data_IF_352851232125
#
_entry.id   IF_352851232125
#
_cell.length_a   1.000
_cell.length_b   1.000
_cell.length_c   1.000
_cell.angle_alpha   90.00
_cell.angle_beta   90.00
_cell.angle_gamma   90.00
#
_symmetry.space_group_name_H-M   'P 1'
#
loop_
_entity.id
_entity.type
_entity.pdbx_description
1 polymer ?
#
# COMPACT_ATOMS: atom_id res chain seq x y z
N UNK A 1 -43.43 89.64 25.65
CA UNK A 1 -43.75 88.51 26.68
C UNK A 1 -43.65 87.62 26.38
N UNK A 2 -42.53 86.89 26.86
CA UNK A 2 -41.81 85.55 26.94
C UNK A 2 -42.50 84.55 26.66
N UNK A 3 -41.37 83.49 26.03
CA UNK A 3 -41.72 81.80 26.24
C UNK A 3 -40.49 81.05 25.45
N UNK A 4 -40.10 80.70 26.64
CA UNK A 4 -39.06 79.91 26.75
C UNK A 4 -38.78 78.46 27.49
N UNK A 5 -38.98 77.57 26.27
CA UNK A 5 -38.81 76.30 26.40
C UNK A 5 -37.53 75.45 27.21
N UNK A 6 -37.38 75.07 27.73
CA UNK A 6 -36.52 74.10 28.95
C UNK A 6 -36.86 72.46 28.68
N UNK A 7 -35.50 72.32 27.89
CA UNK A 7 -35.64 71.05 27.33
C UNK A 7 -34.36 70.19 28.84
N UNK A 8 -34.66 68.80 29.07
CA UNK A 8 -34.02 68.13 30.23
C UNK A 8 -33.13 67.54 29.18
N UNK A 9 -32.02 67.38 29.51
CA UNK A 9 -30.58 66.21 29.19
C UNK A 9 -30.72 65.14 30.52
N UNK A 10 -31.14 63.98 29.23
CA UNK A 10 -30.85 62.65 30.11
C UNK A 10 -29.59 61.59 28.80
N UNK A 11 -28.31 61.40 30.15
CA UNK A 11 -27.25 60.80 29.27
C UNK A 11 -27.05 59.49 28.74
N UNK A 12 -26.97 59.50 27.58
CA UNK A 12 -26.95 58.83 26.14
C UNK A 12 -25.46 58.26 26.31
N UNK A 13 -24.65 57.65 26.96
CA UNK A 13 -22.77 57.26 27.03
C UNK A 13 -22.76 56.10 27.42
N UNK A 14 -23.61 55.58 28.35
CA UNK A 14 -23.27 54.28 29.24
C UNK A 14 -23.76 53.05 28.39
N UNK A 15 -25.24 53.26 27.89
CA UNK A 15 -25.21 52.07 27.12
C UNK A 15 -24.83 51.75 26.00
N UNK A 16 -24.38 52.73 25.35
CA UNK A 16 -23.87 52.15 23.68
C UNK A 16 -22.44 51.94 23.71
N UNK A 17 -21.73 51.81 25.15
CA UNK A 17 -20.35 51.23 25.36
C UNK A 17 -20.13 49.66 25.68
N UNK A 18 -21.44 49.44 26.48
CA UNK A 18 -21.78 48.19 26.60
C UNK A 18 -22.04 47.29 25.56
N UNK A 19 -23.18 48.09 24.82
CA UNK A 19 -23.70 47.46 23.29
C UNK A 19 -22.22 47.30 22.97
N UNK A 20 -21.54 47.83 22.29
CA UNK A 20 -20.27 47.90 21.49
C UNK A 20 -19.13 46.47 22.11
N UNK A 21 -19.05 46.53 23.22
CA UNK A 21 -18.31 45.49 24.08
C UNK A 21 -18.78 44.19 24.09
N UNK A 22 -20.12 43.77 23.37
CA UNK A 22 -20.63 42.87 23.96
C UNK A 22 -21.19 42.45 22.59
N UNK A 23 -20.70 42.75 21.47
CA UNK A 23 -20.62 42.69 19.72
C UNK A 23 -19.66 42.60 19.59
N UNK A 24 -18.61 42.70 19.70
CA UNK A 24 -17.38 43.02 20.16
C UNK A 24 -16.95 41.35 20.45
N UNK A 25 -17.34 41.10 21.19
CA UNK A 25 -17.15 39.61 22.07
C UNK A 25 -17.92 38.88 21.06
N UNK A 26 -19.24 38.80 20.78
CA UNK A 26 -20.10 38.24 19.81
C UNK A 26 -19.25 37.99 18.72
N UNK A 27 -18.33 38.92 17.77
CA UNK A 27 -18.25 38.94 16.90
C UNK A 27 -16.33 37.57 16.95
N UNK A 28 -15.59 37.95 18.05
CA UNK A 28 -14.92 37.06 18.97
C UNK A 28 -15.07 35.85 18.79
N UNK A 29 -16.46 35.40 19.08
CA UNK A 29 -16.94 34.06 19.86
C UNK A 29 -16.85 33.48 18.51
N UNK A 30 -17.71 34.02 17.07
CA UNK A 30 -18.09 33.65 15.93
C UNK A 30 -16.86 32.72 14.77
N UNK A 31 -15.53 33.65 15.39
CA UNK A 31 -14.44 33.02 14.58
C UNK A 31 -14.03 31.44 14.86
N UNK A 32 -14.31 31.13 16.08
CA UNK A 32 -13.55 29.90 17.02
C UNK A 32 -14.60 28.44 16.37
N UNK A 33 -15.64 28.63 15.62
CA UNK A 33 -16.42 27.38 15.25
C UNK A 33 -15.96 27.06 14.14
N UNK A 34 -15.05 27.54 13.19
CA UNK A 34 -14.95 26.82 11.93
C UNK A 34 -14.12 25.26 11.51
N UNK A 35 -15.44 24.14 10.82
CA UNK A 35 -14.53 23.24 10.39
C UNK A 35 -13.09 23.46 10.08
N UNK A 36 -13.15 22.13 9.60
CA UNK A 36 -11.83 22.07 8.75
C UNK A 36 -10.98 22.92 7.57
N UNK A 37 -10.63 23.55 7.53
CA UNK A 37 -10.58 23.85 6.15
C UNK A 37 -10.98 23.86 4.47
N UNK A 38 -11.49 24.01 3.64
CA UNK A 38 -11.52 22.95 2.36
C UNK A 38 -10.34 22.83 2.22
N UNK A 39 -10.41 21.32 1.37
CA UNK A 39 -8.65 20.27 0.86
C UNK A 39 -8.46 21.62 -0.28
N UNK A 40 -7.38 21.23 -0.04
CA UNK A 40 -6.63 22.25 -1.71
C UNK A 40 -5.71 21.45 -2.56
N UNK A 41 -5.88 21.56 -3.74
CA UNK A 41 -4.76 21.34 -4.40
C UNK A 41 -3.43 21.71 -4.58
N UNK A 42 -2.47 21.27 -4.82
CA UNK A 42 -0.80 21.11 -4.81
C UNK A 42 -0.42 20.40 -5.89
N UNK A 43 0.48 21.80 -6.58
CA UNK A 43 1.05 21.22 -7.51
C UNK A 43 2.63 20.90 -6.99
N UNK A 44 3.03 20.20 -7.16
CA UNK A 44 4.88 19.76 -6.54
C UNK A 44 5.48 18.97 -7.88
N UNK A 45 6.77 19.80 -7.90
CA UNK A 45 7.75 19.21 -8.59
C UNK A 45 8.83 18.05 -8.37
N UNK A 46 8.39 17.12 -9.12
CA UNK A 46 9.60 16.04 -8.90
C UNK A 46 10.88 16.09 -9.15
N UNK A 47 11.81 15.60 -9.12
CA UNK A 47 13.44 16.18 -8.89
C UNK A 47 14.00 16.33 -10.47
N UNK A 48 13.28 15.76 -11.49
CA UNK A 48 13.52 15.68 -12.80
C UNK A 48 12.49 16.75 -13.65
N UNK A 49 12.38 17.05 -12.77
CA UNK A 49 11.05 18.62 -13.05
C UNK A 49 9.51 18.29 -13.65
N UNK A 50 8.87 16.66 -13.62
CA UNK A 50 7.92 15.99 -13.69
C UNK A 50 6.94 16.52 -12.76
N UNK A 51 5.92 17.37 -13.10
CA UNK A 51 4.69 17.97 -12.29
C UNK A 51 3.89 16.91 -11.67
N UNK A 52 3.34 16.24 -10.43
CA UNK A 52 3.01 15.88 -9.94
C UNK A 52 1.77 16.54 -8.62
N UNK A 53 0.47 16.37 -9.31
CA UNK A 53 -0.64 16.47 -8.39
C UNK A 53 -0.99 15.71 -7.30
N UNK A 54 -1.43 16.71 -6.00
CA UNK A 54 -1.39 16.28 -4.56
C UNK A 54 -2.91 17.21 -4.49
N UNK A 55 -3.45 16.42 -3.29
CA UNK A 55 -4.56 17.07 -2.38
C UNK A 55 -4.15 17.20 -1.04
N UNK A 56 -4.26 18.29 -0.50
CA UNK A 56 -3.63 18.83 1.10
C UNK A 56 -5.14 18.89 1.55
N UNK A 57 -5.40 18.26 2.84
CA UNK A 57 -6.39 18.33 3.68
C UNK A 57 -6.17 18.72 5.05
N UNK A 58 -6.11 20.30 4.96
CA UNK A 58 -5.68 20.51 6.59
C UNK A 58 -6.36 20.31 7.82
N UNK A 59 -6.24 20.19 9.05
CA UNK A 59 -7.05 19.84 10.65
C UNK A 59 -7.39 21.16 10.71
N UNK A 60 -7.02 22.41 10.74
CA UNK A 60 -7.20 23.94 10.90
C UNK A 60 -6.47 23.83 12.20
N UNK A 61 -5.74 22.90 12.67
CA UNK A 61 -4.47 22.92 13.86
C UNK A 61 -3.50 21.79 13.85
N UNK A 62 -2.80 22.34 14.82
CA UNK A 62 -1.48 21.62 14.88
C UNK A 62 -1.72 19.74 15.09
N UNK A 63 -0.93 19.08 14.12
CA UNK A 63 -1.73 17.61 14.52
C UNK A 63 -0.44 16.45 13.72
N UNK A 64 -0.90 15.26 13.66
CA UNK A 64 0.21 14.11 12.85
C UNK A 64 -0.42 14.85 11.49
N UNK A 65 0.45 14.24 10.69
CA UNK A 65 0.60 13.89 9.00
C UNK A 65 -0.31 12.39 9.15
N UNK A 66 -0.78 12.57 7.61
CA UNK A 66 -1.19 11.48 7.13
C UNK A 66 -1.10 11.38 5.55
N UNK A 67 -0.30 10.39 4.79
CA UNK A 67 0.00 10.21 3.39
C UNK A 67 -1.01 9.23 3.40
N UNK A 68 -1.88 9.60 1.90
CA UNK A 68 -2.50 7.80 1.20
C UNK A 68 -2.44 7.78 -0.02
N UNK A 69 -2.35 6.43 -0.83
CA UNK A 69 -1.84 6.53 -1.71
C UNK A 69 -2.86 5.71 -2.77
N UNK A 70 -3.05 6.14 -3.63
CA UNK A 70 -4.03 5.33 -4.64
C UNK A 70 -4.03 3.66 -5.37
N UNK A 71 -5.04 3.44 -5.03
CA UNK A 71 -4.97 2.02 -6.12
C UNK A 71 -4.70 2.20 -7.90
N UNK A 72 -3.72 1.09 -8.11
CA UNK A 72 -3.35 1.72 -10.04
C UNK A 72 -4.11 1.77 -10.32
N UNK A 73 -5.97 1.34 -10.63
CA UNK A 73 -7.36 1.61 -11.49
C UNK A 73 -7.96 3.07 -10.69
N UNK A 74 -7.09 3.56 -9.76
CA UNK A 74 -7.67 4.80 -9.56
C UNK A 74 -6.72 6.51 -9.17
N UNK A 75 -7.28 7.32 -8.65
CA UNK A 75 -6.25 8.30 -8.46
C UNK A 75 -6.42 8.97 -6.90
N UNK A 76 -5.89 10.25 -6.77
CA UNK A 76 -6.01 10.88 -5.44
C UNK A 76 -7.38 11.08 -4.93
N UNK A 77 -8.43 11.07 -5.24
CA UNK A 77 -9.84 11.65 -5.02
C UNK A 77 -10.62 10.49 -4.66
N UNK A 78 -10.28 9.51 -4.77
CA UNK A 78 -10.81 7.84 -4.36
C UNK A 78 -10.36 8.04 -2.54
N UNK A 79 -9.73 8.91 -1.97
CA UNK A 79 -9.95 9.56 -0.87
C UNK A 79 -10.69 10.26 -0.45
N UNK A 80 -11.74 11.20 -0.80
CA UNK A 80 -12.39 12.24 -0.38
C UNK A 80 -13.48 11.44 0.44
N UNK A 81 -13.66 10.30 0.77
CA UNK A 81 -15.00 9.61 2.06
C UNK A 81 -14.05 9.94 3.15
N UNK A 82 -12.72 9.37 2.94
CA UNK A 82 -11.57 9.07 4.59
C UNK A 82 -11.10 10.63 4.50
N UNK A 83 -10.72 11.02 3.80
CA UNK A 83 -10.06 12.08 4.21
C UNK A 83 -10.44 13.18 5.13
N UNK A 84 -12.11 13.38 5.04
CA UNK A 84 -12.48 14.42 5.88
C UNK A 84 -12.74 14.33 7.77
N UNK A 85 -12.83 13.05 7.35
CA UNK A 85 -12.76 11.94 8.75
C UNK A 85 -11.81 12.24 9.57
N UNK A 86 -10.41 12.25 8.89
CA UNK A 86 -9.00 12.02 9.02
C UNK A 86 -8.94 13.39 9.48
N UNK A 87 -9.15 14.61 8.87
CA UNK A 87 -9.58 16.33 9.62
C UNK A 87 -10.34 16.51 11.00
N UNK A 88 -11.40 16.36 10.77
CA UNK A 88 -11.86 16.10 11.70
C UNK A 88 -11.38 15.73 13.37
N UNK A 89 -10.60 14.48 12.91
CA UNK A 89 -9.87 13.68 14.18
C UNK A 89 -8.55 15.17 14.39
N UNK A 90 -8.27 15.79 13.71
CA UNK A 90 -7.07 16.87 14.01
C UNK A 90 -5.59 15.91 13.11
N UNK A 91 -5.83 15.32 12.43
CA UNK A 91 -4.92 14.99 11.35
C UNK A 91 -4.88 15.18 10.10
N UNK A 92 -3.96 15.67 9.72
CA UNK A 92 -3.61 16.85 8.58
C UNK A 92 -3.26 15.16 7.35
N UNK A 93 -3.84 15.66 6.40
CA UNK A 93 -3.79 14.58 5.24
C UNK A 93 -3.66 14.98 3.92
N UNK A 94 -2.64 14.26 2.96
CA UNK A 94 -1.73 14.32 1.57
C UNK A 94 -2.02 13.13 1.15
N UNK A 95 -3.01 13.34 0.09
CA UNK A 95 -3.19 12.27 -0.92
C UNK A 95 -2.65 12.89 -2.34
N UNK A 96 -1.55 11.27 -3.17
CA UNK A 96 -0.89 12.28 -3.95
C UNK A 96 -1.51 11.06 -5.25
N UNK A 97 -1.33 11.95 -6.66
CA UNK A 97 -1.63 11.35 -7.52
C UNK A 97 -0.07 10.67 -8.00
N UNK A 98 0.27 9.34 -7.99
CA UNK A 98 1.72 8.79 -8.68
C UNK A 98 2.12 9.42 -9.97
N UNK A 99 3.02 9.11 -10.26
CA UNK A 99 3.29 9.35 -11.70
C UNK A 99 2.57 9.36 -12.88
N UNK A 100 2.01 9.54 -13.81
CA UNK A 100 1.19 8.65 -15.15
C UNK A 100 -0.34 8.68 -14.43
N UNK A 101 -0.70 9.01 -13.43
CA UNK A 101 -2.14 8.50 -12.85
C UNK A 101 -2.65 10.05 -12.49
N UNK A 102 -4.26 9.95 -12.61
CA UNK A 102 -4.75 11.69 -12.29
C UNK A 102 -4.36 12.60 -13.13
N UNK A 103 -3.49 13.90 -12.13
CA UNK A 103 -3.48 14.70 -13.16
C UNK A 103 -1.77 15.34 -12.75
N UNK A 104 -1.02 14.05 -12.15
CA UNK A 104 0.18 13.71 -12.07
C UNK A 104 0.44 13.78 -13.66
N UNK A 105 1.58 14.17 -14.29
CA UNK A 105 2.33 13.96 -15.58
C UNK A 105 3.29 12.79 -15.93
N UNK A 106 3.40 12.56 -16.46
CA UNK A 106 4.11 11.03 -16.88
C UNK A 106 3.36 9.72 -17.51
N UNK A 107 3.88 8.95 -17.72
CA UNK A 107 3.50 7.98 -18.25
C UNK A 107 2.81 6.58 -17.12
N UNK A 108 1.64 6.14 -16.94
CA UNK A 108 1.69 5.09 -15.95
C UNK A 108 2.85 4.24 -16.06
N UNK A 109 2.94 3.03 -14.87
CA UNK A 109 4.10 2.39 -14.65
C UNK A 109 3.30 0.75 -15.65
N UNK A 110 2.11 0.69 -15.85
CA UNK A 110 1.31 -0.68 -16.37
C UNK A 110 1.04 -0.10 -17.64
N UNK A 111 1.57 1.44 -18.35
CA UNK A 111 1.54 1.08 -20.09
C UNK A 111 2.63 1.17 -20.10
N UNK A 112 3.67 1.43 -19.34
CA UNK A 112 5.48 0.85 -19.72
C UNK A 112 6.01 -0.56 -20.31
N UNK A 113 6.98 -0.57 -21.02
CA UNK A 113 7.45 -1.83 -21.11
C UNK A 113 7.75 -2.65 -19.32
N UNK A 114 7.46 -3.33 -19.53
CA UNK A 114 7.94 -4.17 -18.07
C UNK A 114 8.95 -3.66 -17.44
N UNK A 115 10.17 -3.76 -18.00
CA UNK A 115 11.30 -3.44 -17.40
C UNK A 115 11.21 -2.09 -16.73
N UNK A 116 10.87 -0.81 -17.40
CA UNK A 116 10.66 0.64 -17.70
C UNK A 116 9.59 0.63 -16.74
N UNK A 117 8.67 -0.20 -16.31
CA UNK A 117 7.18 -0.07 -15.61
C UNK A 117 7.99 -0.03 -14.29
N UNK A 118 8.59 -1.13 -13.72
CA UNK A 118 9.15 -2.20 -12.54
C UNK A 118 10.08 -0.83 -12.21
N UNK A 119 11.05 -0.32 -12.80
CA UNK A 119 11.90 1.31 -12.60
C UNK A 119 11.39 2.23 -12.32
N UNK A 120 10.43 2.16 -12.66
CA UNK A 120 9.40 3.17 -12.59
C UNK A 120 8.86 3.20 -11.03
N UNK A 121 8.30 2.18 -11.09
CA UNK A 121 7.70 1.63 -9.34
C UNK A 121 8.79 1.65 -8.23
N UNK A 122 9.77 1.15 -8.83
CA UNK A 122 10.82 0.66 -7.49
C UNK A 122 12.01 1.63 -7.49
N UNK A 123 12.39 3.01 -8.25
CA UNK A 123 13.08 3.67 -8.32
C UNK A 123 12.70 5.54 -8.42
N UNK A 124 11.42 5.28 -9.12
CA UNK A 124 10.98 6.62 -9.83
C UNK A 124 9.92 7.03 -8.79
N UNK A 125 8.59 6.42 -7.81
CA UNK A 125 7.74 6.72 -7.11
C UNK A 125 8.18 7.26 -6.23
N UNK A 126 9.00 6.06 -5.38
CA UNK A 126 9.53 6.27 -3.85
C UNK A 126 9.90 8.02 -3.75
N UNK A 127 10.85 8.32 -4.93
CA UNK A 127 11.60 9.67 -4.75
C UNK A 127 10.27 10.81 -4.63
N UNK A 128 8.95 10.57 -5.93
CA UNK A 128 7.85 11.30 -5.98
C UNK A 128 7.69 10.86 -4.56
N UNK A 129 7.16 10.45 -4.30
CA UNK A 129 6.66 10.15 -2.53
C UNK A 129 7.72 10.78 -1.59
N UNK A 130 9.03 11.01 -1.50
CA UNK A 130 9.64 11.45 -0.95
C UNK A 130 9.71 13.31 -0.81
N UNK A 131 8.99 13.68 -2.23
CA UNK A 131 8.42 15.27 -2.54
C UNK A 131 7.12 15.63 -1.59
N UNK A 132 6.42 14.10 -1.99
CA UNK A 132 4.79 14.68 -1.38
C UNK A 132 4.77 14.59 -0.03
N UNK A 133 5.98 13.46 0.66
CA UNK A 133 6.43 13.86 1.94
C UNK A 133 6.38 15.28 2.40
N UNK A 134 7.55 15.70 1.91
CA UNK A 134 8.30 16.79 1.97
C UNK A 134 7.33 17.81 2.63
N UNK A 135 6.92 17.96 1.68
CA UNK A 135 5.59 19.07 1.54
C UNK A 135 5.09 19.07 2.46
N UNK A 136 4.11 17.56 2.86
CA UNK A 136 3.02 17.90 3.97
C UNK A 136 3.72 17.86 5.27
N UNK A 137 5.48 17.30 4.99
CA UNK A 137 6.08 18.05 6.47
C UNK A 137 6.71 19.78 7.06
N UNK A 138 6.47 20.25 5.43
CA UNK A 138 6.62 21.68 5.88
C UNK A 138 5.90 22.43 6.28
N UNK A 139 4.43 21.69 6.08
CA UNK A 139 3.01 22.30 6.86
C UNK A 139 3.21 22.54 8.27
N UNK A 140 2.78 24.29 8.40
CA UNK A 140 3.31 24.49 9.96
C UNK A 140 2.52 23.81 11.13
N UNK A 141 1.19 23.41 10.97
CA UNK A 141 0.04 22.42 11.48
C UNK A 141 0.24 21.13 11.34
N UNK A 142 1.76 20.41 11.20
CA UNK A 142 2.14 19.10 10.89
C UNK A 142 2.82 18.88 12.41
N UNK A 143 2.69 18.06 12.99
CA UNK A 143 4.32 17.40 13.90
C UNK A 143 4.78 16.27 13.07
N UNK A 144 5.95 17.38 12.47
CA UNK A 144 7.06 16.14 11.60
C UNK A 144 7.17 14.81 11.68
N UNK A 145 7.65 14.80 13.44
CA UNK A 145 7.80 13.22 13.94
C UNK A 145 6.82 12.65 13.90
N UNK A 146 5.54 12.76 13.62
CA UNK A 146 4.36 11.99 14.11
C UNK A 146 3.35 11.75 12.29
N UNK A 147 4.09 11.17 11.52
CA UNK A 147 3.24 10.59 10.72
C UNK A 147 2.61 9.60 10.23
N UNK A 148 1.48 9.18 9.91
CA UNK A 148 1.04 7.78 9.43
C UNK A 148 1.05 7.47 8.07
N UNK A 149 0.68 6.54 7.32
CA UNK A 149 0.63 6.05 6.11
C UNK A 149 -0.46 5.04 5.68
N UNK A 150 -1.21 5.29 4.55
CA UNK A 150 -2.08 4.09 4.09
C UNK A 150 -1.91 4.59 2.69
N UNK A 151 -2.59 2.73 2.28
CA UNK A 151 -2.57 2.75 0.59
C UNK A 151 -3.21 1.35 0.34
N UNK A 152 -3.85 1.36 -0.96
CA UNK A 152 -4.45 0.30 -1.22
C UNK A 152 -3.72 0.21 -2.56
N UNK A 153 -3.67 -1.48 -2.78
CA UNK A 153 -3.64 -1.87 -3.86
C UNK A 153 -1.71 -1.81 -4.53
N UNK A 154 -1.42 -0.94 -5.16
CA UNK A 154 -0.30 -0.77 -5.27
C UNK A 154 0.46 0.48 -4.94
N UNK A 155 -0.80 1.21 -3.98
CA UNK A 155 -0.29 2.12 -2.88
C UNK A 155 0.37 1.64 -1.68
N UNK A 156 0.25 0.54 -1.37
CA UNK A 156 0.23 -0.39 -0.19
C UNK A 156 1.76 -0.49 -0.56
N UNK A 157 3.20 -0.67 -1.41
CA UNK A 157 3.79 -0.95 -1.82
C UNK A 157 4.46 0.63 -1.45
N UNK A 158 3.50 1.51 -1.76
CA UNK A 158 4.23 2.91 -1.55
C UNK A 158 4.36 3.35 0.32
N UNK A 159 3.39 2.98 0.75
CA UNK A 159 2.94 3.11 2.36
C UNK A 159 4.25 2.54 3.01
N UNK A 160 4.62 1.39 2.80
CA UNK A 160 5.60 0.29 3.83
C UNK A 160 7.36 1.06 2.82
N UNK A 161 7.32 1.37 1.93
CA UNK A 161 8.41 2.15 1.87
C UNK A 161 8.83 3.61 2.03
N UNK A 162 7.57 4.32 1.86
CA UNK A 162 7.84 5.67 2.82
C UNK A 162 8.61 5.45 4.27
N UNK A 163 7.27 4.95 4.73
CA UNK A 163 8.04 4.13 5.99
C UNK A 163 9.29 3.56 6.41
N UNK A 164 9.93 2.69 5.53
CA UNK A 164 11.36 2.80 5.60
C UNK A 164 12.12 3.41 5.22
N UNK A 165 12.23 4.91 4.50
CA UNK A 165 12.66 5.80 4.03
C UNK A 165 12.70 6.82 5.03
N UNK A 166 11.52 6.86 6.01
CA UNK A 166 11.46 8.33 6.88
C UNK A 166 10.63 7.62 8.56
N UNK A 167 11.67 7.34 9.59
CA UNK A 167 11.43 6.94 10.99
C UNK A 167 10.27 7.43 11.18
N UNK A 168 9.75 8.81 11.20
CA UNK A 168 8.80 9.42 11.27
C UNK A 168 7.38 8.66 10.72
N UNK A 169 7.32 7.74 10.29
CA UNK A 169 5.57 7.27 9.94
C UNK A 169 6.12 6.36 11.42
N UNK A 170 5.05 6.55 11.43
CA UNK A 170 4.57 5.86 13.32
C UNK A 170 3.37 4.64 12.85
N UNK A 171 2.74 4.56 11.76
CA UNK A 171 1.20 3.69 11.44
C UNK A 171 1.14 3.19 10.03
N UNK A 172 0.37 2.39 10.14
CA UNK A 172 0.40 1.54 8.58
C UNK A 172 -0.66 1.22 8.51
N UNK A 173 -1.81 1.33 7.67
CA UNK A 173 -3.06 0.70 6.98
C UNK A 173 -2.39 0.52 5.31
N UNK A 174 -2.79 -0.94 5.07
CA UNK A 174 -2.79 -1.64 4.48
C UNK A 174 -3.68 -2.57 3.66
N UNK A 175 -4.36 -1.57 2.24
CA UNK A 175 -5.24 -2.27 1.88
C UNK A 175 -5.55 -3.32 0.70
N UNK A 176 -5.68 -4.43 0.58
CA UNK A 176 -5.72 -5.30 -1.05
C UNK A 176 -4.49 -5.32 -1.86
N UNK A 177 -2.87 -5.46 -1.00
CA UNK A 177 -2.15 -5.21 -2.18
C UNK A 177 -0.77 -5.82 -1.30
N UNK A 178 0.62 -5.54 -2.28
CA UNK A 178 1.46 -5.99 -1.55
C UNK A 178 2.96 -5.36 -1.49
N UNK A 179 3.62 -5.70 -0.67
CA UNK A 179 4.75 -4.64 -1.12
C UNK A 179 6.14 -5.82 -1.00
N UNK A 180 7.20 -5.61 -1.70
CA UNK A 180 8.65 -5.99 -1.67
C UNK A 180 9.63 -6.34 -0.91
N UNK A 181 10.19 -7.93 -1.16
CA UNK A 181 11.19 -8.22 -0.23
C UNK A 181 11.81 -6.93 0.53
N UNK A 182 12.25 -5.74 0.49
CA UNK A 182 12.61 -4.36 1.02
C UNK A 182 11.73 -4.30 2.13
N UNK A 183 10.22 -4.54 1.59
CA UNK A 183 9.37 -3.84 2.57
C UNK A 183 9.11 -4.69 3.71
N UNK A 184 8.88 -6.26 3.13
CA UNK A 184 8.84 -7.38 4.17
C UNK A 184 9.95 -7.65 5.33
N UNK A 185 11.36 -7.50 4.97
CA UNK A 185 12.37 -7.31 5.72
C UNK A 185 11.96 -6.01 6.45
N UNK A 186 11.63 -4.78 6.29
CA UNK A 186 11.58 -3.73 6.87
C UNK A 186 10.54 -4.27 8.26
N UNK A 187 9.24 -4.31 7.60
CA UNK A 187 8.86 -4.82 8.81
C UNK A 187 8.59 -6.28 9.51
N UNK A 188 9.58 -7.04 9.60
CA UNK A 188 10.09 -7.95 10.26
C UNK A 188 11.01 -7.00 11.05
N UNK A 189 11.93 -6.08 10.45
CA UNK A 189 12.79 -5.70 11.79
C UNK A 189 12.03 -4.44 12.49
N UNK A 190 11.12 -3.79 12.05
CA UNK A 190 10.28 -2.71 12.67
C UNK A 190 9.55 -3.28 13.82
N UNK A 191 9.36 -3.99 14.98
CA UNK A 191 8.20 -4.13 15.37
C UNK A 191 7.37 -3.61 16.47
N UNK A 192 8.17 -2.06 15.99
CA UNK A 192 7.67 -0.93 16.74
C UNK A 192 6.58 -0.11 15.71
N UNK A 193 6.19 -0.79 14.47
CA UNK A 193 5.13 -0.07 13.92
C UNK A 193 4.38 -1.15 13.39
N UNK A 194 3.05 -0.48 14.12
CA UNK A 194 1.79 -1.48 14.44
C UNK A 194 1.03 -1.24 12.63
N UNK A 195 0.57 -2.33 12.02
CA UNK A 195 0.05 -2.71 10.98
C UNK A 195 -1.44 -2.80 11.04
N UNK A 196 -2.62 -2.11 10.50
CA UNK A 196 -3.84 -2.28 10.60
C UNK A 196 -3.82 -2.50 8.62
N UNK A 197 -4.28 -4.27 8.73
CA UNK A 197 -4.46 -4.45 6.96
C UNK A 197 -6.25 -4.92 6.90
N UNK A 198 -6.32 -4.71 5.90
CA UNK A 198 -7.89 -5.63 5.07
C UNK A 198 -7.69 -6.00 3.87
N UNK A 199 -8.46 -6.94 3.70
CA UNK A 199 -9.07 -7.28 2.14
C UNK A 199 -10.05 -8.49 2.24
N UNK A 200 -10.91 -8.71 1.20
CA UNK A 200 -11.84 -9.43 0.95
C UNK A 200 -11.30 -10.86 -0.04
N UNK A 201 -12.49 -11.65 0.02
CA UNK A 201 -12.22 -13.20 -0.57
C UNK A 201 -11.95 -13.25 -1.94
N UNK A 202 -13.27 -12.50 -2.29
CA UNK A 202 -12.98 -12.42 -3.37
C UNK A 202 -12.09 -10.85 -4.83
N UNK A 203 -11.80 -10.81 -3.74
CA UNK A 203 -10.36 -10.39 -4.25
C UNK A 203 -9.31 -10.94 -4.80
N UNK A 204 -9.40 -11.76 -5.51
CA UNK A 204 -8.25 -12.34 -5.95
C UNK A 204 -7.09 -12.76 -5.44
N UNK A 205 -7.17 -13.75 -4.35
CA UNK A 205 -5.89 -13.81 -3.62
C UNK A 205 -5.04 -12.55 -2.38
N UNK A 206 -5.45 -11.91 -2.28
CA UNK A 206 -4.96 -10.61 -2.00
C UNK A 206 -5.02 -10.96 -0.37
N UNK A 207 -6.28 -12.12 0.57
CA UNK A 207 -6.14 -12.04 1.32
C UNK A 207 -4.97 -12.74 1.88
N UNK A 208 -4.49 -13.92 1.09
CA UNK A 208 -3.13 -14.34 1.49
C UNK A 208 -2.41 -14.04 1.46
N UNK A 209 -1.98 -12.68 0.33
CA UNK A 209 -0.82 -11.71 0.10
C UNK A 209 -0.96 -11.03 1.46
N UNK A 210 -1.74 -10.54 2.04
CA UNK A 210 -1.96 -9.25 2.92
C UNK A 210 -1.30 -9.93 4.35
N UNK A 211 -1.95 -11.11 4.58
CA UNK A 211 -1.67 -12.42 5.60
C UNK A 211 -0.46 -12.52 5.42
N UNK A 212 0.00 -12.96 4.64
CA UNK A 212 1.77 -13.17 4.28
C UNK A 212 2.51 -11.92 4.83
N UNK A 213 2.21 -10.58 4.73
CA UNK A 213 2.98 -9.59 4.47
C UNK A 213 3.04 -9.07 6.45
N UNK A 214 1.74 -9.20 6.69
CA UNK A 214 1.34 -8.75 8.01
C UNK A 214 2.12 -9.72 8.67
N UNK A 215 2.22 -10.80 8.41
CA UNK A 215 2.85 -12.31 9.25
C UNK A 215 4.76 -11.72 9.57
N UNK A 216 5.04 -11.10 9.06
CA UNK A 216 6.33 -10.50 8.72
C UNK A 216 6.50 -9.62 9.73
N UNK A 217 5.49 -8.63 10.43
CA UNK A 217 5.50 -7.50 11.56
C UNK A 217 5.24 -8.53 12.97
N UNK A 218 6.33 -8.01 13.51
CA UNK A 218 6.20 -8.40 15.20
C UNK A 218 5.70 -7.39 16.05
N UNK A 219 4.74 -6.96 15.51
CA UNK A 219 4.33 -5.88 16.61
C UNK A 219 2.87 -6.40 16.66
N UNK A 220 2.69 -6.69 18.35
CA UNK A 220 1.48 -7.00 18.95
C UNK A 220 0.12 -6.57 18.58
N UNK A 221 0.13 -5.18 18.38
CA UNK A 221 -0.74 -4.66 18.00
C UNK A 221 -1.39 -4.40 16.78
N UNK A 222 -0.60 -5.17 15.59
CA UNK A 222 -1.64 -5.82 14.37
C UNK A 222 -2.53 -6.16 14.53
N UNK A 223 -3.66 -5.74 13.12
CA UNK A 223 -4.73 -6.15 12.59
C UNK A 223 -4.68 -6.29 11.58
N UNK A 224 -5.65 -7.41 11.42
CA UNK A 224 -6.34 -8.11 10.13
C UNK A 224 -7.46 -8.27 9.46
N UNK A 225 -8.12 -7.28 9.13
CA UNK A 225 -9.79 -7.97 8.84
C UNK A 225 -9.79 -8.08 7.82
N UNK A 226 -10.37 -9.73 7.72
CA UNK A 226 -10.88 -10.40 6.29
C UNK A 226 -12.36 -10.02 6.07
N UNK A 227 -12.76 -9.90 4.64
CA UNK A 227 -13.90 -9.74 4.15
C UNK A 227 -14.60 -10.66 3.40
N UNK A 228 -15.95 -11.59 3.60
CA UNK A 228 -16.17 -12.30 2.65
C UNK A 228 -16.25 -12.15 1.22
N UNK A 229 -16.89 -10.72 1.08
CA UNK A 229 -17.15 -9.64 0.06
C UNK A 229 -16.59 -8.28 0.06
N UNK A 230 -16.13 -7.39 -1.08
CA UNK A 230 -15.53 -5.97 -0.96
C UNK A 230 -14.99 -5.96 -2.20
N UNK A 231 -14.36 -6.65 -2.83
CA UNK A 231 -13.71 -6.27 -4.36
C UNK A 231 -12.11 -5.74 -3.54
N UNK A 232 -11.82 -4.82 -5.06
CA UNK A 232 -10.44 -4.59 -5.05
C UNK A 232 -10.22 -3.04 -4.16
N UNK A 233 -9.23 -3.38 -2.84
CA UNK A 233 -8.59 -1.94 -2.30
C UNK A 233 -10.02 -1.15 -1.51
N UNK A 234 -9.84 0.23 -2.39
CA UNK A 234 -11.43 1.00 -1.43
C UNK A 234 -12.98 0.24 -2.40
N UNK A 235 -13.14 -0.52 -3.00
CA UNK A 235 -13.91 -1.12 -3.12
C UNK A 235 -14.40 -1.33 -1.84
N UNK A 236 -14.06 -2.01 -1.05
CA UNK A 236 -14.40 -2.82 -0.04
C UNK A 236 -15.49 -1.12 1.19
N UNK A 237 -15.05 -0.46 0.82
CA UNK A 237 -15.91 0.63 1.33
C UNK A 237 -17.41 0.86 1.47
N UNK A 238 -17.56 -0.28 -0.19
CA UNK A 238 -18.99 0.56 -0.07
C UNK A 238 -20.30 -0.96 0.66
N UNK A 239 -19.91 -1.86 0.62
CA UNK A 239 -20.27 -2.74 1.38
C UNK A 239 -19.77 -3.15 2.78
N UNK A 240 -18.80 -2.32 2.96
CA UNK A 240 -18.26 -2.89 4.89
C UNK A 240 -18.29 -1.23 4.99
N UNK A 241 -19.12 -0.16 5.11
CA UNK A 241 -19.07 1.32 5.33
C UNK A 241 -17.97 1.70 6.83
N UNK A 242 -18.17 0.72 7.50
CA UNK A 242 -17.62 0.47 9.57
C UNK A 242 -16.12 0.40 8.79
N UNK A 243 -15.31 -0.09 8.00
CA UNK A 243 -14.30 -0.30 7.77
C UNK A 243 -13.35 1.11 7.30
N UNK A 244 -14.04 2.40 6.87
CA UNK A 244 -13.68 3.60 7.32
C UNK A 244 -13.63 4.20 8.63
N UNK A 245 -14.41 3.70 9.38
CA UNK A 245 -14.17 4.23 10.68
C UNK A 245 -13.37 3.65 11.64
N UNK A 246 -13.35 1.72 10.98
CA UNK A 246 -12.25 1.36 11.50
C UNK A 246 -10.94 1.64 11.47
N UNK A 247 -10.80 2.69 10.08
CA UNK A 247 -9.21 3.03 9.87
C UNK A 247 -9.35 4.39 10.64
N UNK A 248 -10.02 5.05 10.36
CA UNK A 248 -9.72 6.33 11.43
C UNK A 248 -9.80 6.36 12.94
N UNK A 249 -10.36 5.65 13.58
CA UNK A 249 -10.28 4.79 15.00
C UNK A 249 -9.08 4.68 14.98
N UNK A 250 -8.16 3.91 14.57
CA UNK A 250 -6.59 3.05 13.82
C UNK A 250 -5.64 4.20 13.93
N UNK A 251 -5.98 5.70 13.24
CA UNK A 251 -5.19 6.55 13.47
C UNK A 251 -5.35 7.21 14.75
N UNK A 252 -6.53 7.57 15.18
CA UNK A 252 -6.69 7.72 16.72
C UNK A 252 -5.94 7.36 17.58
N UNK A 253 -6.09 5.72 17.55
CA UNK A 253 -5.23 5.14 18.47
C UNK A 253 -3.37 5.63 18.83
N UNK A 254 -3.32 5.14 17.71
CA UNK A 254 -1.95 4.97 17.25
C UNK A 254 -1.07 6.31 16.90
N UNK A 255 -1.93 7.51 15.96
CA UNK A 255 -1.25 8.97 15.80
C UNK A 255 -1.29 9.72 17.32
N UNK A 256 -2.42 9.57 17.46
CA UNK A 256 -3.17 10.95 18.58
C UNK A 256 -3.21 10.48 20.28
N UNK A 257 -3.28 9.25 20.37
CA UNK A 257 -3.59 8.85 21.74
C UNK A 257 -2.34 7.64 22.24
N UNK A 258 -1.29 6.93 21.48
CA UNK A 258 -0.60 6.06 21.51
C UNK A 258 0.33 6.12 20.32
N UNK A 259 1.06 7.39 20.21
CA UNK A 259 2.05 7.41 19.23
C UNK A 259 3.19 6.26 18.85
N UNK A 260 2.75 5.45 17.55
CA UNK A 260 3.89 4.09 17.45
C UNK A 260 3.03 3.02 18.43
N UNK A 261 2.07 2.76 18.93
CA UNK A 261 1.75 1.79 19.65
C UNK A 261 -0.06 1.47 19.19
N UNK A 262 -0.15 0.46 19.26
CA UNK A 262 -1.47 0.17 18.52
C UNK A 262 -1.79 -0.98 19.94
N UNK A 263 -3.36 -0.73 20.28
CA UNK A 263 -3.67 -1.50 21.70
C UNK A 263 -3.38 -3.10 20.65
N UNK A 264 -3.73 -4.27 21.75
CA UNK A 264 -3.47 -5.60 21.23
C UNK A 264 -5.26 -5.68 20.87
N UNK A 265 -5.40 -6.53 19.75
CA UNK A 265 -6.69 -6.55 19.51
C UNK A 265 -7.20 -7.84 19.35
N UNK A 266 -7.52 -8.77 19.93
CA UNK A 266 -7.81 -10.20 20.24
C UNK A 266 -8.68 -10.48 19.11
N UNK A 267 -9.41 -9.60 18.96
CA UNK A 267 -10.26 -10.28 18.27
C UNK A 267 -10.48 -10.35 16.59
N UNK A 268 -8.72 -9.41 15.78
CA UNK A 268 -8.28 -9.69 14.68
C UNK A 268 -7.07 -10.02 14.83
N UNK A 269 -6.85 -11.12 15.11
CA UNK A 269 -5.48 -11.70 15.69
C UNK A 269 -4.82 -11.76 13.80
N UNK A 270 -3.15 -11.21 13.96
CA UNK A 270 -2.76 -11.87 12.67
C UNK A 270 -2.14 -13.23 12.32
N UNK A 271 -2.40 -14.03 11.32
CA UNK A 271 -1.88 -15.49 11.25
C UNK A 271 -0.22 -15.56 12.02
N UNK A 272 -0.18 -16.35 12.06
CA UNK A 272 1.01 -16.36 12.61
C UNK A 272 2.04 -16.91 11.64
N UNK A 273 3.48 -16.74 11.45
CA UNK A 273 4.29 -17.36 10.85
C UNK A 273 3.97 -18.67 10.22
N UNK A 274 3.91 -18.51 8.67
CA UNK A 274 3.48 -19.56 7.97
C UNK A 274 4.36 -20.07 7.22
N UNK A 275 4.37 -20.93 6.06
CA UNK A 275 5.40 -21.53 4.83
C UNK A 275 6.01 -20.43 4.13
N UNK A 276 4.97 -19.57 3.65
CA UNK A 276 5.24 -18.50 2.85
C UNK A 276 6.35 -17.42 3.67
N UNK A 277 6.24 -17.08 5.13
CA UNK A 277 7.34 -16.18 5.43
C UNK A 277 8.44 -17.31 5.66
N UNK A 278 8.52 -18.21 5.66
CA UNK A 278 9.68 -19.13 5.38
C UNK A 278 10.39 -19.54 4.37
N UNK A 279 9.98 -19.17 2.98
CA UNK A 279 10.22 -18.71 1.65
C UNK A 279 11.57 -18.13 1.59
N UNK A 280 11.47 -16.79 1.99
CA UNK A 280 12.52 -16.03 1.67
C UNK A 280 13.30 -15.76 3.32
N UNK A 281 13.50 -16.90 3.84
CA UNK A 281 14.70 -17.18 4.83
C UNK A 281 15.80 -17.72 3.82
N UNK A 282 17.23 -17.77 4.52
CA UNK A 282 18.19 -18.46 3.76
C UNK A 282 17.83 -20.27 4.03
N UNK A 283 18.16 -20.80 2.54
CA UNK A 283 17.63 -22.35 2.65
C UNK A 283 16.37 -22.42 3.12
N UNK A 284 15.42 -20.93 2.63
CA UNK A 284 14.15 -20.97 3.33
C UNK A 284 12.92 -21.82 2.01
N UNK A 285 13.51 -22.35 0.75
CA UNK A 285 12.82 -22.95 0.03
C UNK A 285 12.78 -24.32 0.33
N UNK A 286 14.03 -24.60 0.15
CA UNK A 286 13.66 -26.20 0.81
C UNK A 286 13.27 -26.81 2.13
N UNK A 287 13.20 -25.48 3.02
CA UNK A 287 12.17 -25.79 4.34
C UNK A 287 11.11 -25.89 3.98
N UNK A 288 10.77 -24.96 3.24
CA UNK A 288 8.70 -25.09 2.29
C UNK A 288 9.03 -26.16 2.15
N UNK A 289 9.23 -26.39 1.20
CA UNK A 289 9.61 -27.86 0.34
C UNK A 289 9.26 -29.21 1.48
N UNK A 290 9.92 -29.56 2.37
CA UNK A 290 9.89 -30.36 3.81
C UNK A 290 8.36 -29.59 4.12
N UNK A 291 8.11 -28.72 4.54
CA UNK A 291 6.83 -28.28 5.60
C UNK A 291 5.69 -28.87 4.07
N UNK A 292 5.75 -28.20 2.95
CA UNK A 292 4.63 -28.75 1.95
C UNK A 292 4.35 -30.24 2.33
N UNK A 293 5.70 -31.06 2.09
CA UNK A 293 5.89 -32.24 2.12
C UNK A 293 5.26 -33.34 3.45
N UNK A 294 5.33 -32.60 4.60
CA UNK A 294 4.78 -33.02 5.34
C UNK A 294 3.38 -32.51 5.80
N UNK A 295 2.42 -31.41 5.44
CA UNK A 295 0.78 -31.44 5.23
C UNK A 295 0.41 -32.51 3.82
N UNK A 296 1.07 -32.55 3.36
CA UNK A 296 0.88 -33.49 2.12
C UNK A 296 0.75 -34.98 2.31
N UNK A 297 1.22 -35.87 3.74
CA UNK A 297 1.06 -36.91 4.18
C UNK A 297 -0.08 -36.83 4.38
N UNK A 298 -0.71 -35.72 5.29
CA UNK A 298 -2.31 -35.63 5.45
C UNK A 298 -3.30 -35.03 4.87
N UNK A 299 -3.09 -34.16 3.83
CA UNK A 299 -3.92 -34.01 2.67
C UNK A 299 -3.11 -34.10 1.71
N UNK A 300 -2.91 -35.14 0.71
CA UNK A 300 -2.31 -34.75 -0.96
C UNK A 300 -2.56 -33.59 -1.55
N UNK A 301 -3.68 -33.19 -1.29
CA UNK A 301 -4.21 -31.90 -2.29
C UNK A 301 -3.90 -30.62 -1.74
N UNK A 302 -3.46 -30.56 -0.49
CA UNK A 302 -3.15 -29.25 0.06
C UNK A 302 -2.12 -28.69 -0.79
N UNK A 303 -2.51 -27.56 -0.67
CA UNK A 303 -1.98 -26.36 -1.01
C UNK A 303 -1.96 -24.84 -0.18
N UNK A 304 -1.22 -24.88 1.05
CA UNK A 304 -0.88 -23.85 2.06
C UNK A 304 -0.44 -22.76 1.61
N UNK A 305 -0.23 -22.43 0.13
CA UNK A 305 -0.26 -21.40 -0.50
C UNK A 305 -0.60 -20.92 -2.12
N UNK A 306 -0.48 -20.11 -2.93
CA UNK A 306 -0.75 -20.19 -4.04
C UNK A 306 0.32 -20.28 -5.13
N UNK A 307 0.22 -20.56 -6.32
CA UNK A 307 1.01 -20.63 -7.35
C UNK A 307 2.16 -19.20 -6.96
N UNK A 308 1.12 -18.42 -7.38
CA UNK A 308 1.10 -17.23 -7.61
C UNK A 308 1.93 -15.72 -6.70
N UNK A 309 1.88 -16.12 -5.62
CA UNK A 309 2.84 -15.94 -4.36
C UNK A 309 4.02 -16.03 -4.35
N UNK A 310 3.83 -17.16 -4.56
CA UNK A 310 5.46 -18.44 -4.02
C UNK A 310 6.59 -17.59 -5.99
N UNK A 311 5.69 -18.30 -7.10
CA UNK A 311 6.52 -17.02 -8.31
C UNK A 311 6.80 -15.46 -8.06
N UNK A 312 5.86 -14.70 -7.02
CA UNK A 312 6.45 -13.20 -7.45
C UNK A 312 7.49 -12.94 -6.26
N UNK A 313 7.77 -13.93 -5.16
CA UNK A 313 8.40 -14.42 -4.34
C UNK A 313 9.93 -14.70 -5.40
N UNK A 314 10.05 -16.19 -6.01
CA UNK A 314 10.65 -16.08 -7.39
C UNK A 314 11.11 -15.05 -7.70
N UNK A 315 10.52 -14.73 -8.67
CA UNK A 315 11.04 -13.62 -9.40
C UNK A 315 11.42 -12.04 -8.57
N UNK A 316 11.15 -12.19 -7.41
CA UNK A 316 11.63 -10.86 -7.00
C UNK A 316 12.95 -11.19 -6.66
N UNK A 317 13.53 -12.07 -6.10
CA UNK A 317 14.98 -12.95 -5.88
C UNK A 317 15.89 -12.74 -6.76
N UNK A 318 15.14 -13.21 -8.50
CA UNK A 318 15.71 -13.12 -9.90
C UNK A 318 15.94 -11.62 -10.43
N UNK A 319 14.79 -10.99 -9.89
CA UNK A 319 15.23 -9.27 -10.26
C UNK A 319 16.54 -8.38 -9.54
N UNK A 320 16.38 -9.09 -8.23
CA UNK A 320 18.01 -8.61 -7.46
C UNK A 320 18.93 -9.73 -7.50
N UNK A 321 19.38 -10.21 -8.65
CA UNK A 321 20.64 -11.11 -8.87
C UNK A 321 20.59 -12.19 -8.45
N UNK A 322 19.61 -12.70 -7.20
CA UNK A 322 20.12 -13.63 -6.26
C UNK A 322 19.26 -15.39 -7.17
N UNK A 323 19.70 -15.43 -7.99
CA UNK A 323 19.83 -16.64 -9.15
C UNK A 323 19.24 -17.85 -8.76
N UNK A 324 20.37 -18.11 -7.61
CA UNK A 324 20.15 -19.61 -7.54
C UNK A 324 19.42 -19.40 -6.24
N UNK A 325 18.85 -18.79 -5.78
CA UNK A 325 17.79 -18.46 -4.41
C UNK A 325 16.56 -18.93 -5.35
N UNK A 326 16.48 -18.12 -6.42
CA UNK A 326 14.99 -17.73 -7.67
C UNK A 326 14.60 -18.98 -7.99
N UNK A 327 15.90 -19.86 -8.39
CA UNK A 327 15.85 -21.34 -8.83
C UNK A 327 15.52 -22.15 -7.76
N UNK A 328 15.53 -22.06 -6.38
CA UNK A 328 15.05 -23.38 -5.58
C UNK A 328 13.65 -22.92 -5.31
N UNK A 329 12.93 -21.51 -5.37
CA UNK A 329 11.96 -21.01 -5.06
C UNK A 329 11.15 -21.67 -5.87
N UNK A 330 11.43 -21.63 -7.62
CA UNK A 330 10.77 -21.88 -8.32
C UNK A 330 10.65 -23.48 -8.48
N UNK A 331 11.32 -23.63 -8.07
CA UNK A 331 11.29 -25.23 -8.02
C UNK A 331 10.51 -25.69 -6.80
N UNK A 332 10.31 -25.33 -5.99
CA UNK A 332 9.17 -25.28 -4.51
C UNK A 332 7.83 -25.34 -5.41
N UNK A 333 8.29 -24.48 -6.30
CA UNK A 333 6.69 -24.06 -7.00
C UNK A 333 5.83 -25.39 -7.96
N UNK A 334 7.22 -25.46 -8.69
CA UNK A 334 7.15 -26.83 -9.01
C UNK A 334 6.81 -27.94 -8.63
N UNK A 335 7.11 -28.09 -7.58
CA UNK A 335 6.39 -28.83 -6.59
C UNK A 335 5.19 -28.73 -6.16
N UNK A 336 4.64 -28.00 -5.65
CA UNK A 336 3.63 -27.54 -5.35
C UNK A 336 2.27 -27.56 -6.62
N UNK A 337 2.93 -27.17 -7.77
CA UNK A 337 2.28 -26.89 -8.96
C UNK A 337 2.53 -27.71 -10.26
N UNK A 338 2.52 -29.16 -10.21
CA UNK A 338 3.41 -30.10 -10.84
C UNK A 338 2.95 -30.12 -12.19
N UNK A 339 1.48 -29.57 -12.72
CA UNK A 339 0.91 -29.55 -14.28
C UNK A 339 0.83 -27.90 -14.72
N UNK A 340 0.91 -27.06 -13.69
CA UNK A 340 0.95 -25.51 -13.80
C UNK A 340 2.24 -25.44 -14.66
N UNK A 341 2.02 -24.91 -15.99
CA UNK A 341 2.87 -24.42 -17.09
C UNK A 341 3.66 -23.32 -16.59
N UNK A 342 2.83 -22.33 -15.83
CA UNK A 342 3.78 -21.14 -15.14
C UNK A 342 4.96 -21.45 -14.79
N UNK A 343 4.87 -22.39 -13.51
CA UNK A 343 5.84 -22.66 -12.63
C UNK A 343 7.05 -23.06 -13.57
N UNK A 344 7.38 -24.28 -14.64
CA UNK A 344 8.35 -23.99 -15.40
C UNK A 344 8.52 -23.54 -15.98
N UNK A 345 8.02 -22.50 -17.03
CA UNK A 345 8.15 -21.61 -17.68
C UNK A 345 9.20 -20.39 -16.36
N UNK A 346 8.70 -20.39 -15.75
CA UNK A 346 9.50 -19.33 -14.37
C UNK A 346 11.01 -20.12 -14.03
N UNK A 347 10.63 -21.23 -13.75
CA UNK A 347 12.12 -22.07 -13.42
C UNK A 347 13.21 -22.14 -14.19
N UNK A 348 12.70 -22.09 -15.85
CA UNK A 348 13.65 -21.87 -17.36
C UNK A 348 13.29 -20.70 -17.34
N UNK A 349 12.89 -18.89 -16.61
CA UNK A 349 13.75 -17.64 -16.43
C UNK A 349 14.81 -17.70 -15.76
N UNK A 350 14.85 -18.49 -14.42
CA UNK A 350 15.91 -18.55 -13.24
C UNK A 350 17.04 -18.99 -14.38
N UNK A 351 17.27 -20.02 -14.72
CA UNK A 351 18.50 -21.05 -15.29
C UNK A 351 18.57 -20.14 -15.99
N UNK A 352 17.86 -19.84 -17.42
CA UNK A 352 18.58 -18.44 -18.17
C UNK A 352 19.48 -17.86 -17.31
N UNK A 353 18.78 -17.06 -16.58
CA UNK A 353 19.61 -16.09 -15.64
C UNK A 353 20.93 -16.47 -15.08
N UNK A 354 20.95 -17.78 -14.45
CA UNK A 354 21.87 -18.42 -13.89
C UNK A 354 23.38 -18.84 -14.62
N UNK A 355 22.33 -18.28 -16.06
CA UNK A 355 23.35 -19.68 -17.34
C UNK A 355 22.91 -20.93 -17.53
N UNK A 356 22.39 -21.43 -16.83
CA UNK A 356 22.39 -22.79 -17.07
C UNK A 356 21.28 -23.36 -18.38
N UNK A 357 21.83 -23.13 -19.62
CA UNK A 357 21.09 -23.17 -20.75
C UNK A 357 20.61 -24.75 -21.10
N UNK A 358 20.68 -25.66 -21.01
CA UNK A 358 20.24 -27.10 -20.79
C UNK A 358 19.02 -27.14 -19.94
N UNK A 359 19.16 -26.42 -19.03
CA UNK A 359 18.13 -26.90 -17.73
C UNK A 359 16.70 -25.97 -17.99
N UNK A 360 17.42 -24.69 -18.62
CA UNK A 360 16.37 -24.01 -19.23
C UNK A 360 15.60 -24.08 -20.17
N UNK A 361 16.01 -24.68 -21.31
CA UNK A 361 15.39 -25.50 -22.49
C UNK A 361 14.68 -26.40 -21.92
N UNK A 362 14.87 -27.57 -21.00
CA UNK A 362 14.28 -28.53 -20.60
C UNK A 362 13.10 -28.24 -19.95
N UNK A 363 12.78 -27.12 -19.20
CA UNK A 363 12.22 -25.98 -18.37
C UNK A 363 11.17 -25.82 -19.60
N UNK A 364 11.56 -25.02 -20.01
CA UNK A 364 10.52 -23.94 -20.98
C UNK A 364 9.97 -25.38 -22.21
N UNK A 365 10.44 -26.49 -22.59
CA UNK A 365 9.82 -27.54 -23.42
C UNK A 365 8.85 -28.08 -22.83
N UNK A 366 8.96 -28.70 -21.22
CA UNK A 366 8.10 -28.84 -20.39
C UNK A 366 6.63 -28.16 -20.14
N UNK A 367 7.14 -26.97 -20.12
CA UNK A 367 5.98 -25.77 -19.98
C UNK A 367 4.64 -26.06 -21.20
N UNK A 368 5.73 -25.88 -22.32
CA UNK A 368 5.02 -25.65 -23.69
C UNK A 368 4.13 -27.18 -24.09
N UNK A 369 4.79 -28.00 -23.28
CA UNK A 369 4.20 -29.21 -23.63
C UNK A 369 2.81 -29.61 -22.43
N UNK A 370 2.85 -28.78 -21.28
CA UNK A 370 1.49 -28.78 -19.80
C UNK A 370 1.04 -28.13 -20.53
N UNK A 371 1.49 -26.35 -21.50
CA UNK A 371 0.19 -25.92 -21.85
C UNK A 371 -0.96 -26.24 -23.11
N UNK A 372 -0.88 -27.62 -23.78
CA UNK A 372 -1.42 -28.72 -24.27
C UNK A 372 -2.53 -29.11 -24.38
N UNK A 373 -2.33 -29.31 -22.42
CA UNK A 373 -3.60 -30.11 -21.94
C UNK A 373 -4.81 -29.22 -20.82
N UNK A 374 -3.57 -28.05 -20.43
CA UNK A 374 -4.16 -26.65 -19.54
C UNK A 374 -5.50 -26.40 -20.23
N UNK A 375 -5.92 -26.38 -18.74
CA UNK A 375 -7.59 -25.48 -18.99
C UNK A 375 -8.12 -25.01 -17.98
N UNK A 376 -7.17 -25.06 -16.80
CA UNK A 376 -7.33 -23.77 -15.75
C UNK A 376 -6.64 -22.41 -16.41
N UNK A 377 -5.88 -21.92 -16.91
CA UNK A 377 -5.19 -20.75 -17.45
C UNK A 377 -6.36 -20.15 -18.06
N UNK A 378 -6.44 -18.70 -18.11
CA UNK A 378 -7.25 -18.00 -19.13
C UNK A 378 -6.20 -17.96 -20.56
N UNK A 379 -6.72 -17.90 -21.37
CA UNK A 379 -6.24 -17.86 -22.89
C UNK A 379 -5.36 -16.66 -22.81
N UNK A 380 -5.15 -15.53 -22.49
CA UNK A 380 -4.24 -14.62 -22.36
C UNK A 380 -3.04 -14.93 -21.47
N UNK A 381 -3.41 -15.68 -20.39
CA UNK A 381 -1.89 -16.27 -19.58
C UNK A 381 -1.14 -17.36 -20.45
N UNK A 382 -2.04 -18.23 -20.74
CA UNK A 382 -1.59 -19.30 -21.68
C UNK A 382 -0.78 -19.08 -22.82
N UNK A 383 -1.40 -18.51 -23.87
CA UNK A 383 -0.16 -17.40 -24.71
C UNK A 383 0.45 -16.82 -23.74
N UNK A 384 0.68 -15.63 -22.85
CA UNK A 384 1.81 -15.33 -22.91
C UNK A 384 3.09 -16.49 -22.23
N UNK A 385 2.56 -17.51 -21.55
CA UNK A 385 3.27 -18.34 -21.03
C UNK A 385 3.96 -18.98 -22.54
N UNK A 386 3.09 -19.44 -23.42
CA UNK A 386 3.95 -19.73 -24.64
C UNK A 386 4.54 -19.25 -25.29
N UNK A 387 4.43 -17.84 -25.23
CA UNK A 387 5.08 -16.54 -26.29
C UNK A 387 6.78 -16.66 -25.39
N UNK A 388 6.73 -16.24 -23.91
CA UNK A 388 8.07 -16.40 -23.43
C UNK A 388 9.01 -17.66 -23.54
N UNK A 389 8.49 -18.72 -23.10
CA UNK A 389 9.01 -20.41 -23.06
C UNK A 389 9.10 -20.52 -24.63
N UNK A 390 8.58 -20.28 -25.57
CA UNK A 390 9.31 -20.35 -27.46
C UNK A 390 9.96 -19.49 -27.61
N UNK A 391 10.35 -18.18 -27.18
CA UNK A 391 11.13 -16.88 -27.72
C UNK A 391 12.76 -17.40 -26.75
N UNK A 392 12.40 -17.76 -25.43
CA UNK A 392 13.64 -18.68 -24.80
C UNK A 392 14.43 -19.50 -25.63
N UNK A 393 13.26 -20.28 -26.33
CA UNK A 393 13.78 -21.79 -26.84
C UNK A 393 14.70 -21.35 -28.21
N UNK A 394 14.16 -19.98 -29.09
CA UNK A 394 14.46 -19.48 -30.37
C UNK A 394 15.86 -18.90 -29.59
N UNK A 395 15.99 -18.12 -29.03
CA UNK A 395 17.16 -17.77 -27.88
C UNK A 395 17.83 -18.69 -27.76
N UNK A 396 18.53 -19.31 -26.88
CA UNK A 396 19.09 -20.82 -26.42
C UNK A 396 19.73 -21.46 -27.63
N UNK A 397 18.75 -21.67 -28.28
CA UNK A 397 19.09 -22.88 -29.21
C UNK A 397 19.90 -21.86 -30.78
N UNK A 398 19.78 -20.63 -31.01
CA UNK A 398 20.55 -19.75 -31.59
C UNK A 398 21.90 -19.88 -30.99
N UNK A 399 22.39 -19.63 -30.04
CA UNK A 399 23.52 -18.98 -28.99
C UNK A 399 24.22 -20.15 -29.13
N UNK A 400 24.02 -21.86 -29.11
CA UNK A 400 24.44 -23.15 -29.12
C UNK A 400 24.89 -23.13 -29.96
N UNK A 401 25.20 -22.48 -31.50
CA UNK A 401 26.07 -23.08 -32.90
C UNK A 401 27.38 -22.85 -32.67
#
# INVERSE_FOLDING_TARGET
MSCLEVQYSIEDSGMRRIALFLALILCAAACLAGGPPAPRAVDLTAADGTKLRATYYSAGKAGPGVMLFHQCNRDRKMWEALAPNLTNLGINVLTLDLRGFGESEGTAAFKLSPEEGRKMITDTWPMDVDKAYAYLTAQPEVKKDLVGAAGASCGVNQSVQLARRHPQVKSLVLLSGDTNRQGRLFLQNSPQIPVFAAAADDDNGTVEVLQWIVAYSRNPGNQFYRYANGGHGIEMFAPHPELTTLIVNWFDATLLKTPGYAPVNAAHPVPKQNILVTIDEPGGAAKASAMLAEVRKRDPNATPFTEGIVNLIGYEHLQEGDNKVAIEIFKLNTVAYPTSPNTYDSLSDAYVADGQSDQAIQNAEKALKLLESDTTDPEARRKGIRDSAEQKLKQLKSGNR
#
